data_IF_029290736238
#
_entry.id   IF_029290736238
#
_cell.length_a   1.000
_cell.length_b   1.000
_cell.length_c   1.000
_cell.angle_alpha   90.00
_cell.angle_beta   90.00
_cell.angle_gamma   90.00
#
_symmetry.space_group_name_H-M   'P 1'
#
loop_
_entity.id
_entity.type
_entity.pdbx_description
1 polymer ?
#
# COMPACT_ATOMS: atom_id res chain seq x y z
N UNK A 1 -8.30 5.74 17.11
CA UNK A 1 -7.80 6.33 15.90
C UNK A 1 -6.81 5.40 15.83
N UNK A 2 -5.69 5.21 16.42
CA UNK A 2 -4.63 3.76 16.28
C UNK A 2 -4.88 2.68 16.03
N UNK A 3 -6.06 2.22 16.83
CA UNK A 3 -6.42 0.69 16.36
C UNK A 3 -6.81 1.01 14.65
N UNK A 4 -6.96 1.77 14.21
CA UNK A 4 -7.73 1.71 13.01
C UNK A 4 -6.34 1.67 11.84
N UNK A 5 -5.45 2.16 12.54
CA UNK A 5 -4.11 2.58 12.34
C UNK A 5 -3.50 1.44 11.39
N UNK A 6 -3.32 0.36 12.78
CA UNK A 6 -2.52 -0.76 12.93
C UNK A 6 -3.61 -1.57 12.30
N UNK A 7 -4.90 -2.00 12.13
CA UNK A 7 -5.52 -2.85 10.76
C UNK A 7 -5.14 -2.51 9.85
N UNK A 8 -4.60 -0.77 9.34
CA UNK A 8 -5.00 -0.67 7.85
C UNK A 8 -3.65 -0.97 7.49
N UNK A 9 -2.39 -0.66 9.00
CA UNK A 9 -0.94 -1.01 8.39
C UNK A 9 -0.71 -2.79 8.10
N UNK A 10 -2.05 -3.67 9.09
CA UNK A 10 -1.96 -5.03 8.47
C UNK A 10 -2.65 -5.29 7.20
N UNK A 11 -3.85 -4.25 6.53
CA UNK A 11 -4.31 -4.68 5.19
C UNK A 11 -3.11 -4.50 4.16
N UNK A 12 -2.41 -3.09 4.47
CA UNK A 12 -1.56 -2.57 3.65
C UNK A 12 -0.27 -3.58 3.36
N UNK A 13 0.04 -4.42 4.48
CA UNK A 13 1.08 -5.72 4.06
C UNK A 13 0.57 -6.67 3.22
N UNK A 14 -0.96 -7.33 3.95
CA UNK A 14 -1.54 -8.07 2.81
C UNK A 14 -1.92 -7.67 1.59
N UNK A 15 -2.06 -6.49 1.31
CA UNK A 15 -1.78 -6.27 -0.30
C UNK A 15 -0.83 -6.28 -0.76
N UNK A 16 0.48 -6.10 -0.15
CA UNK A 16 2.19 -5.93 -0.63
C UNK A 16 1.43 -7.80 -0.69
N UNK A 17 1.72 -8.55 0.04
CA UNK A 17 1.90 -9.79 0.09
C UNK A 17 0.87 -10.58 -1.43
N UNK A 18 -0.28 -10.18 -1.70
CA UNK A 18 -1.03 -10.15 -1.91
C UNK A 18 -0.22 -10.56 -3.97
N UNK A 19 0.46 -8.70 -3.71
CA UNK A 19 0.92 -8.46 -4.73
C UNK A 19 1.89 -9.14 -5.30
N UNK A 20 2.86 -9.66 -4.74
CA UNK A 20 4.03 -10.27 -4.89
C UNK A 20 3.80 -11.76 -4.71
N UNK A 21 2.82 -12.31 -4.14
CA UNK A 21 2.70 -13.82 -4.51
C UNK A 21 2.21 -14.12 -5.49
N UNK A 22 1.01 -12.75 -5.99
CA UNK A 22 0.99 -13.19 -7.30
C UNK A 22 1.59 -12.93 -8.77
N UNK A 23 2.66 -12.30 -8.37
CA UNK A 23 3.83 -11.97 -9.18
C UNK A 23 4.56 -13.41 -9.34
N UNK A 24 5.06 -13.65 -8.22
CA UNK A 24 5.69 -15.18 -8.18
C UNK A 24 5.14 -16.27 -8.42
N UNK A 25 4.03 -16.48 -8.62
CA UNK A 25 3.56 -17.61 -8.97
C UNK A 25 3.74 -17.24 -10.67
N UNK A 26 3.47 -16.27 -11.45
CA UNK A 26 3.60 -15.91 -12.62
C UNK A 26 5.22 -15.79 -13.04
N UNK A 27 6.21 -15.95 -12.19
CA UNK A 27 7.49 -15.86 -12.82
C UNK A 27 8.30 -17.13 -13.60
N UNK A 28 7.65 -18.52 -13.48
CA UNK A 28 7.57 -19.56 -13.84
C UNK A 28 6.28 -19.81 -14.95
N UNK A 29 5.49 -19.39 -14.98
CA UNK A 29 4.62 -18.83 -16.23
C UNK A 29 4.94 -18.90 -17.69
N UNK A 30 4.22 -19.95 -18.90
CA UNK A 30 4.24 -18.80 -20.22
C UNK A 30 2.70 -19.17 -20.97
N UNK A 31 2.46 -17.74 -20.95
CA UNK A 31 2.26 -16.85 -21.17
C UNK A 31 2.52 -16.22 -19.91
N UNK A 32 3.18 -14.91 -19.41
CA UNK A 32 2.97 -14.49 -18.39
C UNK A 32 1.66 -14.14 -18.56
N UNK A 33 0.71 -13.75 -16.95
CA UNK A 33 -0.55 -12.99 -17.34
C UNK A 33 -0.54 -11.81 -15.79
N UNK A 34 -1.42 -10.91 -15.80
CA UNK A 34 -1.53 -10.29 -14.57
C UNK A 34 -2.80 -11.08 -13.98
N UNK A 35 -3.02 -11.71 -13.15
CA UNK A 35 -3.43 -12.25 -12.32
C UNK A 35 -4.54 -11.29 -11.03
N UNK A 36 -5.66 -12.01 -10.77
CA UNK A 36 -6.33 -10.78 -9.75
C UNK A 36 -5.78 -10.35 -8.76
N UNK A 37 -4.79 -11.24 -8.63
CA UNK A 37 -3.99 -11.27 -6.87
C UNK A 37 -2.93 -10.10 -6.95
N UNK A 38 -2.30 -9.56 -8.08
CA UNK A 38 -1.42 -8.48 -8.63
C UNK A 38 -3.01 -7.52 -8.37
N UNK A 39 -3.95 -7.39 -9.04
CA UNK A 39 -4.50 -6.84 -9.27
C UNK A 39 -5.43 -6.42 -7.77
N UNK A 40 -5.67 -6.95 -7.11
CA UNK A 40 -6.34 -6.69 -5.93
C UNK A 40 -5.12 -6.22 -4.81
N UNK A 41 -3.87 -6.73 -4.95
CA UNK A 41 -2.94 -6.37 -4.48
C UNK A 41 -2.93 -5.14 -4.19
N UNK A 42 -2.66 -4.75 -5.35
CA UNK A 42 -2.28 -3.13 -5.88
C UNK A 42 -3.10 -1.84 -5.62
N UNK A 43 -4.55 -2.21 -5.74
CA UNK A 43 -5.39 -1.88 -5.57
C UNK A 43 -5.53 -1.87 -3.52
N UNK A 44 -5.52 -2.18 -3.11
CA UNK A 44 -5.51 -2.80 -1.73
C UNK A 44 -4.42 -1.44 -1.38
N UNK A 45 -3.43 -2.12 -1.68
CA UNK A 45 -1.86 -1.01 -1.77
C UNK A 45 -2.37 0.63 -1.42
N UNK A 46 -3.24 0.48 -2.81
CA UNK A 46 -3.32 2.13 -2.72
C UNK A 46 -4.56 2.77 -1.95
N UNK A 47 -5.54 2.16 -1.39
CA UNK A 47 -6.65 2.68 -0.38
C UNK A 47 -5.81 2.09 0.60
N UNK A 48 -5.21 1.76 1.22
CA UNK A 48 -4.36 1.55 2.64
C UNK A 48 -3.36 2.52 2.83
N UNK A 49 -2.75 2.73 1.49
CA UNK A 49 -1.54 3.61 1.89
C UNK A 49 -2.24 5.12 1.87
N UNK A 50 -3.17 5.64 1.20
CA UNK A 50 -3.69 6.75 1.10
C UNK A 50 -4.64 6.74 2.18
N UNK A 51 -5.35 5.78 3.32
CA UNK A 51 -5.86 6.21 4.31
C UNK A 51 -4.84 6.09 5.76
N UNK A 52 -3.70 5.43 5.23
CA UNK A 52 -2.60 5.25 6.29
C UNK A 52 -1.66 6.67 6.08
N UNK A 53 -1.84 7.61 5.26
CA UNK A 53 -1.28 8.45 4.99
C UNK A 53 -2.23 9.78 6.17
N UNK A 54 -3.41 9.85 5.69
CA UNK A 54 -4.79 10.72 5.89
C UNK A 54 -4.57 10.49 7.25
N UNK A 55 -5.00 9.06 8.14
CA UNK A 55 -4.64 9.37 9.36
C UNK A 55 -3.77 9.70 10.21
N UNK A 56 -2.26 9.58 9.60
CA UNK A 56 -0.87 10.10 10.32
C UNK A 56 -1.05 11.57 10.71
N UNK A 57 -1.75 12.06 10.14
CA UNK A 57 -1.40 13.81 10.53
C UNK A 57 -2.67 14.28 11.50
N UNK A 58 -3.84 13.64 11.88
CA UNK A 58 -4.67 13.87 12.90
C UNK A 58 -4.04 13.51 14.41
N UNK A 59 -3.43 11.81 13.96
CA UNK A 59 -2.77 11.42 14.97
C UNK A 59 -1.48 12.02 15.55
N UNK A 60 -0.58 12.38 14.68
CA UNK A 60 0.38 13.38 14.62
C UNK A 60 0.08 14.95 15.49
N UNK A 61 -1.08 15.39 14.93
CA UNK A 61 -1.61 16.63 15.73
C UNK A 61 -2.16 16.24 17.33
N UNK A 62 -2.68 15.24 17.63
CA UNK A 62 -3.10 15.14 18.91
C UNK A 62 -1.97 14.30 19.90
N UNK A 63 -0.95 13.64 19.34
CA UNK A 63 0.07 13.22 19.97
C UNK A 63 1.46 13.07 19.35
N UNK A 64 2.09 14.53 19.04
CA UNK A 64 3.27 14.68 18.42
C UNK A 64 4.73 13.72 18.35
N UNK A 65 4.52 13.29 20.07
CA UNK A 65 5.99 12.52 20.73
C UNK A 65 5.86 10.68 20.18
N UNK A 66 4.31 10.25 20.19
CA UNK A 66 4.18 8.96 19.50
C UNK A 66 4.42 9.12 18.48
N UNK A 67 3.45 9.96 17.61
CA UNK A 67 3.06 9.95 16.07
C UNK A 67 4.16 11.41 15.32
N UNK A 68 5.44 10.63 14.50
CA UNK A 68 5.98 11.52 13.79
C UNK A 68 5.11 11.78 12.27
N UNK A 69 5.68 13.43 12.17
CA UNK A 69 5.06 13.66 10.23
C UNK A 69 5.29 12.81 9.63
N UNK A 70 4.41 12.06 8.33
CA UNK A 70 4.61 11.81 7.43
C UNK A 70 5.53 12.62 6.30
N UNK A 71 6.77 11.85 5.99
CA UNK A 71 7.57 12.52 4.69
C UNK A 71 6.80 12.03 3.49
N UNK A 72 6.31 13.58 3.15
CA UNK A 72 5.46 13.86 1.66
C UNK A 72 6.54 13.05 0.74
N UNK A 73 7.49 13.32 0.46
CA UNK A 73 8.76 13.03 -0.40
C UNK A 73 8.62 11.41 -0.91
N UNK A 74 9.04 10.59 0.26
CA UNK A 74 8.69 9.43 0.41
C UNK A 74 7.82 8.64 -0.13
N UNK A 75 6.19 9.33 0.42
CA UNK A 75 5.00 8.63 0.08
C UNK A 75 4.52 9.06 -1.27
N UNK A 76 5.26 10.30 -2.18
CA UNK A 76 4.81 10.49 -3.54
C UNK A 76 5.85 9.69 -4.17
N UNK A 77 6.70 9.16 -4.00
CA UNK A 77 7.16 8.58 -4.65
C UNK A 77 6.60 7.40 -4.37
N UNK A 78 6.43 5.94 -3.37
CA UNK A 78 5.72 5.42 -3.36
C UNK A 78 4.19 4.95 -4.18
N UNK A 79 3.46 6.43 -4.28
CA UNK A 79 2.53 6.64 -4.74
C UNK A 79 2.51 6.74 -6.26
N UNK A 80 3.10 7.08 -6.85
CA UNK A 80 3.94 7.55 -7.93
C UNK A 80 4.00 5.50 -8.75
N UNK A 81 5.40 5.22 -8.18
CA UNK A 81 5.36 3.65 -8.62
C UNK A 81 3.99 2.50 -8.40
N UNK A 82 3.20 3.18 -7.62
CA UNK A 82 2.19 2.59 -7.56
C UNK A 82 1.18 2.82 -8.51
N UNK A 83 0.70 3.86 -8.80
CA UNK A 83 0.28 4.14 -10.44
C UNK A 83 0.96 3.80 -11.17
N UNK A 84 2.18 3.64 -12.03
CA UNK A 84 2.65 3.15 -13.06
C UNK A 84 2.13 1.57 -13.01
N UNK A 85 2.69 1.17 -11.50
CA UNK A 85 2.47 -0.69 -11.38
C UNK A 85 0.45 -1.14 -12.17
N UNK A 86 0.01 0.32 -11.18
CA UNK A 86 -1.77 0.06 -11.99
C UNK A 86 -1.96 0.59 -13.51
N UNK A 87 -1.29 1.75 -13.93
CA UNK A 87 -1.97 1.80 -15.06
C UNK A 87 -0.82 0.99 -16.03
N UNK A 88 -0.06 -0.26 -15.85
CA UNK A 88 0.31 -1.19 -16.49
C UNK A 88 -0.42 -2.39 -16.50
N UNK A 89 -1.40 -2.56 -15.63
CA UNK A 89 -2.09 -3.56 -15.53
C UNK A 89 -3.50 -3.30 -16.58
#
# INVERSE_FOLDING_TARGET
MAFLYDVLVVLHFIGLASLIGGFLVQIKTSPRVINNAMLHGALTQLVTGVLLVGLRYPLNANDPLEWSKPDNGKISVKFVVLLIILGLI
#
